data_IF_691832709733
#
_entry.id   IF_691832709733
#
_cell.length_a   1.000
_cell.length_b   1.000
_cell.length_c   1.000
_cell.angle_alpha   90.00
_cell.angle_beta   90.00
_cell.angle_gamma   90.00
#
_symmetry.space_group_name_H-M   'P 1'
#
loop_
_entity.id
_entity.type
_entity.pdbx_description
1 polymer ?
#
# COMPACT_ATOMS: atom_id res chain seq x y z
N UNK A 1 18.01 11.26 17.55
CA UNK A 1 16.99 10.71 17.83
C UNK A 1 16.58 9.65 16.68
N UNK A 2 16.12 8.56 17.61
CA UNK A 2 15.55 7.25 16.85
C UNK A 2 14.61 7.88 16.41
N UNK A 3 13.94 8.26 15.06
CA UNK A 3 12.88 8.05 14.67
C UNK A 3 12.09 6.80 14.58
N UNK A 4 11.76 6.43 15.67
CA UNK A 4 10.77 5.27 15.71
C UNK A 4 9.38 5.73 14.67
N UNK A 5 9.35 4.83 13.63
CA UNK A 5 8.16 4.90 12.61
C UNK A 5 7.14 4.55 13.65
N UNK A 6 6.05 5.72 13.69
CA UNK A 6 4.99 5.15 14.39
C UNK A 6 4.15 4.26 13.80
N UNK A 7 3.29 3.95 14.56
CA UNK A 7 1.80 2.91 13.71
C UNK A 7 1.19 3.44 12.51
N UNK A 8 0.86 4.86 13.62
CA UNK A 8 -0.12 6.35 12.37
C UNK A 8 0.18 6.61 11.27
N UNK A 9 2.00 6.52 11.36
CA UNK A 9 3.18 7.04 10.46
C UNK A 9 2.70 5.96 8.95
N UNK A 10 3.05 4.59 9.57
CA UNK A 10 3.06 2.92 9.06
C UNK A 10 1.71 3.14 8.08
N UNK A 11 0.75 3.16 9.08
CA UNK A 11 -1.02 3.54 8.51
C UNK A 11 -0.81 4.21 7.20
N UNK A 12 -0.12 5.59 7.51
CA UNK A 12 -0.71 6.69 6.86
C UNK A 12 -0.06 6.21 5.13
N UNK A 13 1.02 5.38 5.36
CA UNK A 13 2.27 5.12 4.08
C UNK A 13 1.29 3.65 3.23
N UNK A 14 0.86 2.88 4.21
CA UNK A 14 -0.24 1.73 3.91
C UNK A 14 -1.18 2.49 3.25
N UNK A 15 -2.33 3.55 3.47
CA UNK A 15 -3.63 4.67 2.91
C UNK A 15 -2.76 4.82 1.65
N UNK A 16 -1.77 5.53 1.66
CA UNK A 16 -0.82 6.13 0.28
C UNK A 16 -1.09 5.15 -0.51
N UNK A 17 -0.22 4.30 -0.45
CA UNK A 17 -0.21 3.15 -1.26
C UNK A 17 -1.66 2.70 -1.65
N UNK A 18 -2.38 1.84 -0.77
CA UNK A 18 -3.75 1.39 -1.03
C UNK A 18 -4.33 2.63 -2.15
N UNK A 19 -4.55 4.13 -1.57
CA UNK A 19 -4.61 4.97 -3.00
C UNK A 19 -4.05 5.10 -4.15
N UNK A 20 -3.19 4.70 -4.19
CA UNK A 20 -2.03 4.63 -5.63
C UNK A 20 -3.06 3.37 -6.43
N UNK A 21 -3.13 2.28 -5.71
CA UNK A 21 -3.70 0.65 -6.00
C UNK A 21 -5.05 1.18 -6.46
N UNK A 22 -5.86 2.00 -5.46
CA UNK A 22 -7.34 2.48 -6.28
C UNK A 22 -7.25 3.06 -7.50
N UNK A 23 -6.37 4.31 -7.58
CA UNK A 23 -6.21 4.81 -8.55
C UNK A 23 -6.27 4.28 -10.18
N UNK A 24 -5.09 3.84 -10.11
CA UNK A 24 -4.92 2.53 -11.33
C UNK A 24 -5.86 1.58 -11.64
N UNK A 25 -6.71 1.12 -10.56
CA UNK A 25 -7.85 -0.23 -10.51
C UNK A 25 -8.96 1.22 -12.06
N UNK A 26 -9.05 2.39 -11.02
CA UNK A 26 -10.01 3.21 -11.38
C UNK A 26 -9.69 3.54 -13.38
N UNK A 27 -8.29 4.06 -13.38
CA UNK A 27 -7.75 4.34 -14.77
C UNK A 27 -7.61 2.91 -15.51
N UNK A 28 -7.27 1.78 -15.02
CA UNK A 28 -7.63 0.36 -16.28
C UNK A 28 -8.61 0.37 -15.99
N UNK A 29 -9.87 0.48 -15.36
CA UNK A 29 -11.03 -0.05 -15.64
C UNK A 29 -11.66 0.97 -16.75
N UNK A 30 -11.17 2.21 -16.67
CA UNK A 30 -11.47 3.29 -17.93
C UNK A 30 -11.27 2.98 -19.38
N UNK A 31 -9.94 2.10 -18.93
CA UNK A 31 -9.20 1.87 -20.40
C UNK A 31 -9.85 1.37 -21.24
N UNK A 32 -9.65 1.63 -22.68
CA UNK A 32 -10.79 1.35 -23.94
C UNK A 32 -10.78 -0.29 -23.68
N UNK A 33 -9.25 -0.74 -23.22
CA UNK A 33 -9.48 -2.22 -23.06
C UNK A 33 -8.61 -2.67 -22.00
N UNK A 34 -9.48 -2.74 -20.96
CA UNK A 34 -8.75 -2.88 -19.60
C UNK A 34 -8.71 -4.56 -19.24
N UNK A 35 -7.12 -4.57 -18.93
CA UNK A 35 -6.29 -5.57 -18.67
C UNK A 35 -7.10 -6.32 -17.68
N UNK A 36 -7.65 -7.56 -17.77
CA UNK A 36 -8.41 -8.01 -16.18
C UNK A 36 -7.44 -8.96 -15.56
N UNK A 37 -5.50 -9.28 -15.71
CA UNK A 37 -5.17 -9.68 -14.97
C UNK A 37 -4.48 -8.58 -14.18
N UNK A 38 -4.32 -7.18 -14.70
CA UNK A 38 -3.51 -6.69 -14.38
C UNK A 38 -4.85 -5.89 -12.96
N UNK A 39 -5.80 -5.72 -13.24
CA UNK A 39 -7.35 -5.59 -12.27
C UNK A 39 -7.08 -6.45 -11.32
N UNK A 40 -7.32 -7.99 -11.42
CA UNK A 40 -6.78 -8.79 -10.69
C UNK A 40 -5.93 -8.43 -9.40
N UNK A 41 -4.86 -8.56 -10.30
CA UNK A 41 -3.52 -8.24 -9.61
C UNK A 41 -3.42 -7.25 -8.46
N UNK A 42 -4.36 -5.75 -9.61
CA UNK A 42 -4.16 -4.76 -8.36
C UNK A 42 -5.17 -4.77 -6.98
N UNK A 43 -6.32 -5.64 -7.47
CA UNK A 43 -7.01 -5.99 -6.13
C UNK A 43 -6.41 -6.57 -5.18
N UNK A 44 -5.81 -8.11 -5.81
CA UNK A 44 -4.92 -8.51 -5.02
C UNK A 44 -3.94 -8.04 -4.04
N UNK A 45 -3.29 -6.84 -4.38
CA UNK A 45 -2.47 -6.23 -3.82
C UNK A 45 -3.36 -5.16 -2.20
N UNK A 46 -3.96 -4.11 -3.12
CA UNK A 46 -5.41 -3.53 -2.41
C UNK A 46 -5.49 -4.46 -1.31
N UNK A 47 -6.13 -5.61 -1.17
CA UNK A 47 -6.34 -6.87 0.33
C UNK A 47 -5.29 -6.84 0.85
N UNK A 48 -3.69 -6.94 0.35
CA UNK A 48 -2.74 -7.30 1.07
C UNK A 48 -2.64 -5.68 1.85
N UNK A 49 -2.53 -4.32 1.28
CA UNK A 49 -2.54 -3.36 2.39
C UNK A 49 -3.17 -3.63 2.81
N UNK A 50 -4.80 -3.77 3.36
CA UNK A 50 -6.06 -3.96 3.90
C UNK A 50 -5.36 -4.82 5.31
N UNK A 51 -4.91 -5.78 4.91
CA UNK A 51 -4.50 -6.79 5.57
C UNK A 51 -2.49 -6.65 6.62
N UNK A 52 -2.04 -6.28 5.82
CA UNK A 52 -0.99 -5.31 6.76
C UNK A 52 -1.32 -4.23 7.47
N UNK A 53 -2.26 -3.33 7.39
CA UNK A 53 -2.91 -2.04 8.27
C UNK A 53 -3.51 -2.76 8.93
N UNK A 54 -4.26 -3.71 9.28
CA UNK A 54 -5.15 -4.70 10.46
C UNK A 54 -3.74 -5.44 11.48
N UNK A 55 -2.84 -5.75 10.77
CA UNK A 55 -1.27 -6.20 11.27
C UNK A 55 -0.67 -5.05 12.25
N UNK A 56 -0.53 -4.06 11.47
CA UNK A 56 -0.37 -2.65 11.93
C UNK A 56 -0.65 -2.28 13.22
N UNK A 57 -2.17 -2.58 13.90
CA UNK A 57 -2.55 -2.41 14.97
C UNK A 57 -2.51 -2.84 15.92
N UNK A 58 -1.52 -4.36 16.08
CA UNK A 58 -1.53 -5.60 16.92
C UNK A 58 0.10 -5.47 16.80
N UNK A 59 0.83 -5.11 15.91
CA UNK A 59 2.17 -5.14 15.48
C UNK A 59 3.10 -4.36 16.12
N UNK A 60 4.27 -5.03 16.76
CA UNK A 60 5.17 -4.33 17.81
C UNK A 60 6.22 -2.95 16.79
N UNK A 61 6.71 -2.66 17.59
CA UNK A 61 7.80 -1.31 16.89
C UNK A 61 8.77 -1.88 15.95
N UNK A 62 9.29 -3.03 16.06
CA UNK A 62 10.37 -3.61 14.85
C UNK A 62 9.67 -3.72 13.56
N UNK A 63 7.87 -4.73 13.87
CA UNK A 63 7.10 -5.30 12.38
C UNK A 63 6.78 -3.49 11.88
N UNK A 64 6.24 -2.83 12.97
CA UNK A 64 5.89 -1.34 12.23
C UNK A 64 7.19 -1.03 11.31
N UNK A 65 8.25 -0.63 11.82
CA UNK A 65 9.43 -0.01 11.15
C UNK A 65 9.33 -0.63 10.03
N UNK A 66 9.25 -2.55 9.52
CA UNK A 66 9.80 -3.24 8.41
C UNK A 66 8.33 -2.84 7.46
N UNK A 67 7.29 -2.87 7.79
CA UNK A 67 5.83 -2.75 7.57
C UNK A 67 6.14 -1.72 6.84
N UNK A 68 6.48 -0.30 7.08
CA UNK A 68 6.62 1.10 7.31
C UNK A 68 7.74 1.56 5.70
N UNK A 69 8.61 0.76 6.45
CA UNK A 69 10.26 0.67 5.19
C UNK A 69 9.60 0.25 3.75
N UNK A 70 8.82 -1.11 3.81
CA UNK A 70 8.42 -1.93 2.88
C UNK A 70 7.26 -0.94 2.13
N UNK A 71 6.34 0.37 2.46
CA UNK A 71 5.81 1.11 1.98
C UNK A 71 6.06 2.09 1.56
N UNK A 72 6.98 2.65 2.24
CA UNK A 72 7.68 3.61 1.86
C UNK A 72 8.28 3.67 0.29
N UNK A 73 8.99 2.02 0.07
CA UNK A 73 9.73 1.52 -0.83
C UNK A 73 8.51 1.63 -1.90
N UNK A 74 7.31 0.69 -1.67
CA UNK A 74 6.57 0.77 -2.49
C UNK A 74 5.71 1.88 -2.93
N UNK A 75 5.71 3.15 -2.39
CA UNK A 75 4.94 4.37 -3.05
C UNK A 75 5.96 5.06 -4.01
N UNK A 76 7.37 4.88 -3.29
CA UNK A 76 8.25 5.30 -4.18
C UNK A 76 8.33 4.70 -5.80
N UNK A 77 7.72 3.54 -5.89
CA UNK A 77 7.55 2.78 -7.29
C UNK A 77 6.53 2.86 -7.89
N UNK A 78 5.40 3.32 -7.06
CA UNK A 78 4.17 3.41 -7.65
C UNK A 78 3.63 4.98 -8.11
N UNK A 79 4.34 5.86 -6.93
CA UNK A 79 3.98 7.54 -7.07
C UNK A 79 5.51 8.14 -7.95
N UNK A 80 5.90 7.54 -8.41
CA UNK A 80 7.29 7.20 -9.35
C UNK A 80 7.08 7.05 -11.25
N UNK A 81 5.60 6.67 -11.26
CA UNK A 81 5.76 6.33 -12.70
C UNK A 81 4.62 7.46 -13.55
#
# INVERSE_FOLDING_TARGET
>A
MSEHVTPEAAEQLVQDVSSLYAEQIIIERRAAAPDQERLKALKEQLAACAADREALQDAGPEEVAEIAARYAARARELGGQ
#
